data_IF_548334065681
#
_entry.id   IF_548334065681
#
_cell.length_a   1.000
_cell.length_b   1.000
_cell.length_c   1.000
_cell.angle_alpha   90.00
_cell.angle_beta   90.00
_cell.angle_gamma   90.00
#
_symmetry.space_group_name_H-M   'P 1'
#
loop_
_entity.id
_entity.type
_entity.pdbx_description
1 polymer ?
#
# COMPACT_ATOMS: atom_id res chain seq x y z
N UNK A 1 46.16 3.67 -38.81
CA UNK A 1 45.52 3.23 -40.10
C UNK A 1 44.05 3.00 -40.27
N UNK A 2 43.19 3.98 -40.91
CA UNK A 2 43.06 4.86 -42.24
C UNK A 2 42.76 3.31 -43.13
N UNK A 3 41.14 4.32 -43.46
CA UNK A 3 40.26 4.09 -44.77
C UNK A 3 39.18 3.26 -44.88
N UNK A 4 37.62 3.12 -45.22
CA UNK A 4 37.82 4.57 -45.92
C UNK A 4 36.06 4.56 -46.41
N UNK A 5 35.88 5.61 -46.45
CA UNK A 5 33.92 6.18 -46.89
C UNK A 5 34.15 4.94 -48.30
N UNK A 6 32.53 5.21 -48.43
CA UNK A 6 32.33 5.50 -49.77
C UNK A 6 30.31 5.49 -49.46
N UNK A 7 30.74 6.70 -50.52
CA UNK A 7 28.95 7.58 -50.91
C UNK A 7 28.67 6.90 -52.06
N UNK A 8 27.24 6.72 -52.48
CA UNK A 8 26.68 6.89 -53.46
C UNK A 8 25.26 7.18 -53.25
N UNK A 9 25.28 8.48 -54.56
CA UNK A 9 24.17 9.72 -54.43
C UNK A 9 23.32 9.25 -55.84
N UNK A 10 21.97 8.79 -56.13
CA UNK A 10 21.30 9.30 -57.44
C UNK A 10 19.76 9.76 -57.32
N UNK A 11 19.12 10.24 -57.23
CA UNK A 11 18.62 11.32 -58.42
C UNK A 11 17.58 10.75 -59.30
N UNK A 12 16.79 11.56 -59.63
CA UNK A 12 15.80 11.66 -60.62
C UNK A 12 14.38 10.43 -60.75
N UNK A 13 13.00 10.94 -61.10
CA UNK A 13 12.80 12.23 -61.24
C UNK A 13 11.15 11.95 -61.24
N UNK A 14 9.70 12.87 -61.25
CA UNK A 14 8.75 13.25 -61.78
C UNK A 14 7.83 12.37 -62.79
N UNK A 15 6.60 12.37 -61.90
CA UNK A 15 5.03 12.09 -62.85
C UNK A 15 3.74 12.38 -61.95
N UNK A 16 3.47 13.93 -62.56
CA UNK A 16 2.09 14.13 -62.27
C UNK A 16 1.19 13.45 -62.73
N UNK A 17 -0.34 13.41 -62.71
CA UNK A 17 -1.12 13.33 -62.97
C UNK A 17 -2.37 12.33 -62.19
N UNK A 18 -3.68 13.37 -61.63
CA UNK A 18 -4.62 14.61 -61.38
C UNK A 18 -5.37 13.74 -61.97
N UNK A 19 -6.62 13.27 -61.48
CA UNK A 19 -7.69 13.04 -61.18
C UNK A 19 -8.95 13.28 -60.20
N UNK A 20 -10.17 14.34 -59.75
CA UNK A 20 -10.35 14.84 -58.67
C UNK A 20 -11.68 13.97 -59.23
N UNK A 21 -12.54 13.47 -58.78
CA UNK A 21 -13.64 13.03 -58.67
C UNK A 21 -14.47 13.38 -57.21
N UNK A 22 -15.04 14.52 -57.50
CA UNK A 22 -16.62 14.80 -56.10
C UNK A 22 -17.93 14.16 -56.92
N UNK A 23 -18.56 13.46 -55.66
CA UNK A 23 -19.54 12.85 -55.80
C UNK A 23 -20.13 13.27 -54.36
N UNK A 24 -21.39 14.77 -54.38
CA UNK A 24 -22.03 14.32 -53.30
C UNK A 24 -23.21 13.73 -52.91
N UNK A 25 -23.26 14.14 -51.95
CA UNK A 25 -24.50 13.40 -51.12
C UNK A 25 -25.62 12.67 -51.41
N UNK A 26 -26.06 11.30 -50.37
CA UNK A 26 -26.97 11.05 -50.13
C UNK A 26 -27.50 10.97 -48.61
N UNK A 27 -28.64 11.16 -48.00
CA UNK A 27 -28.73 12.06 -46.60
C UNK A 27 -30.10 10.69 -46.84
N UNK A 28 -29.86 9.47 -45.62
CA UNK A 28 -31.07 9.10 -45.33
C UNK A 28 -31.04 8.94 -43.85
N UNK A 29 -31.73 9.13 -43.13
CA UNK A 29 -31.92 9.07 -41.54
C UNK A 29 -32.22 7.57 -41.42
N UNK A 30 -31.97 7.30 -40.45
CA UNK A 30 -33.01 6.14 -39.41
C UNK A 30 -32.64 6.40 -38.19
N UNK A 31 -33.34 6.71 -38.04
CA UNK A 31 -33.62 6.64 -35.92
C UNK A 31 -32.80 5.61 -35.41
N UNK A 32 -31.86 5.72 -34.69
CA UNK A 32 -31.53 4.53 -33.82
C UNK A 32 -31.03 4.71 -32.27
N UNK A 33 -31.77 5.16 -31.45
CA UNK A 33 -31.78 5.29 -29.87
C UNK A 33 -30.99 3.79 -29.20
N UNK A 34 -29.82 4.10 -29.31
CA UNK A 34 -28.75 3.41 -28.25
C UNK A 34 -28.00 4.03 -28.07
N UNK A 35 -27.79 5.12 -27.13
CA UNK A 35 -26.70 5.79 -26.42
C UNK A 35 -26.20 4.52 -25.98
N UNK A 36 -24.65 4.19 -26.65
CA UNK A 36 -23.48 3.73 -26.41
C UNK A 36 -22.81 4.20 -25.18
N UNK A 37 -22.87 4.15 -24.16
CA UNK A 37 -22.37 4.74 -22.91
C UNK A 37 -20.94 5.09 -23.57
N UNK A 38 -20.54 6.57 -23.42
CA UNK A 38 -19.53 6.69 -23.99
C UNK A 38 -18.07 5.12 -23.72
N UNK A 39 -17.60 5.14 -24.89
CA UNK A 39 -16.49 3.71 -24.24
C UNK A 39 -15.19 4.84 -23.84
N UNK A 40 -14.81 4.43 -22.37
CA UNK A 40 -13.32 5.00 -21.53
C UNK A 40 -12.64 4.68 -22.67
N UNK A 41 -11.42 6.10 -22.35
CA UNK A 41 -10.44 6.63 -23.44
C UNK A 41 -9.53 7.02 -22.75
N UNK A 42 -8.08 6.87 -23.49
CA UNK A 42 -7.06 7.01 -22.47
C UNK A 42 -6.30 5.80 -21.62
N UNK A 43 -5.43 6.24 -20.84
CA UNK A 43 -4.65 5.16 -19.94
C UNK A 43 -4.85 6.08 -18.66
N UNK A 44 -4.32 5.00 -17.35
CA UNK A 44 -4.31 5.49 -16.21
C UNK A 44 -3.07 5.66 -15.79
N UNK A 45 -2.19 6.55 -15.76
CA UNK A 45 -1.16 6.14 -14.94
C UNK A 45 -1.20 6.86 -13.73
N UNK A 46 -0.97 5.58 -12.83
CA UNK A 46 -0.70 5.02 -11.45
C UNK A 46 0.47 5.57 -10.51
N UNK A 47 0.83 6.69 -9.96
CA UNK A 47 1.19 7.27 -9.07
C UNK A 47 1.52 6.17 -8.01
N UNK A 48 2.55 4.64 -7.95
CA UNK A 48 2.88 3.38 -7.30
C UNK A 48 3.80 4.03 -5.79
N UNK A 49 3.43 3.78 -4.84
CA UNK A 49 4.42 3.72 -3.85
C UNK A 49 4.54 2.47 -2.86
N UNK A 50 3.93 1.18 -3.66
CA UNK A 50 4.27 0.13 -3.04
C UNK A 50 5.07 -0.34 -3.94
N UNK A 51 5.43 -0.42 -4.92
CA UNK A 51 6.31 -0.86 -6.35
C UNK A 51 6.59 -2.79 -6.27
N UNK A 52 6.99 -3.20 -6.92
CA UNK A 52 7.58 -4.92 -6.67
C UNK A 52 6.57 -5.89 -6.84
N UNK A 53 6.31 -6.29 -6.02
CA UNK A 53 5.65 -7.64 -5.78
C UNK A 53 3.80 -7.15 -6.00
N UNK A 54 3.72 -6.00 -5.11
CA UNK A 54 2.06 -5.28 -5.17
C UNK A 54 1.77 -5.16 -6.67
N UNK A 55 2.65 -4.19 -7.31
CA UNK A 55 1.80 -3.69 -8.51
C UNK A 55 1.52 -5.15 -9.25
N UNK A 56 3.08 -6.02 -10.06
CA UNK A 56 2.86 -7.08 -10.45
C UNK A 56 1.47 -7.76 -10.02
N UNK A 57 1.35 -7.96 -8.50
CA UNK A 57 -0.06 -8.81 -8.15
C UNK A 57 -1.11 -7.76 -9.21
N UNK A 58 -1.76 -6.96 -8.54
CA UNK A 58 -2.27 -5.58 -9.08
C UNK A 58 -3.01 -5.74 -10.48
N UNK A 59 -1.64 -5.60 -11.17
CA UNK A 59 -1.43 -5.85 -13.09
C UNK A 59 -2.55 -6.94 -13.11
N UNK A 60 -1.58 -8.42 -12.35
CA UNK A 60 -2.63 -9.51 -13.09
C UNK A 60 -3.57 -9.80 -12.63
N UNK A 61 -4.26 -9.45 -11.10
CA UNK A 61 -5.28 -9.91 -10.39
C UNK A 61 -6.35 -8.90 -10.99
N UNK A 62 -6.15 -7.60 -11.11
CA UNK A 62 -7.06 -6.82 -10.97
C UNK A 62 -7.27 -5.58 -11.66
N UNK A 63 -5.86 -5.25 -12.63
CA UNK A 63 -5.90 -4.51 -13.67
C UNK A 63 -6.13 -4.82 -15.19
N UNK A 64 -5.34 -6.37 -15.39
CA UNK A 64 -6.03 -6.98 -16.20
C UNK A 64 -7.28 -6.85 -16.83
N UNK A 65 -7.77 -7.50 -16.41
CA UNK A 65 -9.56 -7.60 -16.37
C UNK A 65 -10.33 -6.33 -16.99
N UNK A 66 -9.76 -5.10 -16.06
CA UNK A 66 -9.91 -3.63 -16.38
C UNK A 66 -9.90 -3.23 -17.94
N UNK A 67 -8.85 -3.72 -18.27
CA UNK A 67 -8.40 -3.26 -19.56
C UNK A 67 -8.66 -4.29 -20.34
N UNK A 68 -9.12 -5.43 -20.01
CA UNK A 68 -9.38 -6.25 -21.16
C UNK A 68 -11.46 -5.44 -21.46
N UNK A 69 -11.76 -5.68 -20.17
CA UNK A 69 -12.92 -4.90 -20.46
C UNK A 69 -13.21 -3.20 -21.35
N UNK A 70 -12.06 -2.90 -20.55
CA UNK A 70 -12.08 -1.79 -21.20
C UNK A 70 -11.27 -0.79 -22.29
N UNK A 71 -10.48 -1.66 -22.55
CA UNK A 71 -9.31 -0.79 -23.60
C UNK A 71 -8.36 0.05 -22.85
N UNK A 72 -8.99 0.27 -21.40
CA UNK A 72 -7.80 1.44 -21.14
C UNK A 72 -6.79 0.63 -20.44
N UNK A 73 -5.77 1.44 -20.69
CA UNK A 73 -4.24 0.65 -20.22
C UNK A 73 -4.26 1.20 -18.87
N UNK A 74 -3.50 0.58 -17.57
CA UNK A 74 -3.25 0.57 -16.95
C UNK A 74 -1.91 0.61 -16.40
N UNK A 75 -1.06 2.06 -16.41
CA UNK A 75 0.94 1.51 -15.65
C UNK A 75 1.08 2.60 -14.63
N UNK A 76 2.48 1.96 -13.93
CA UNK A 76 2.97 2.65 -12.84
C UNK A 76 3.79 3.40 -13.17
N UNK A 77 4.02 4.43 -12.60
CA UNK A 77 4.96 5.30 -12.06
C UNK A 77 6.21 5.04 -10.90
N UNK A 78 6.47 4.00 -10.70
CA UNK A 78 7.16 3.61 -9.06
C UNK A 78 7.78 5.22 -8.21
N UNK A 79 7.81 5.15 -7.23
CA UNK A 79 8.88 6.09 -6.42
C UNK A 79 8.35 5.85 -4.81
N UNK A 80 9.06 5.68 -4.32
CA UNK A 80 9.67 5.38 -3.00
C UNK A 80 8.46 5.90 -1.83
N UNK A 81 8.25 7.49 -2.03
CA UNK A 81 7.36 7.88 -1.30
C UNK A 81 6.15 9.57 -1.61
N UNK A 82 5.39 9.75 -1.25
CA UNK A 82 4.53 10.72 -1.67
C UNK A 82 5.11 11.88 -2.26
N UNK A 83 6.59 12.07 -2.07
CA UNK A 83 6.84 13.55 -2.34
C UNK A 83 6.82 13.94 -3.42
N UNK A 84 7.20 13.33 -4.05
CA UNK A 84 7.09 13.30 -5.77
C UNK A 84 5.58 14.17 -6.22
N UNK A 85 4.40 13.42 -6.00
CA UNK A 85 3.61 14.08 -6.21
C UNK A 85 3.01 15.26 -5.29
N UNK A 86 3.52 15.59 -4.09
CA UNK A 86 3.06 16.52 -3.54
C UNK A 86 3.92 17.96 -4.09
N UNK A 87 4.96 17.06 -4.37
CA UNK A 87 5.75 18.40 -5.36
C UNK A 87 4.92 18.93 -6.75
N UNK A 88 4.66 17.98 -7.52
CA UNK A 88 3.69 18.29 -8.68
C UNK A 88 2.61 18.97 -8.68
N UNK A 89 1.64 18.31 -7.67
CA UNK A 89 0.20 18.91 -7.45
C UNK A 89 0.34 20.23 -6.82
N UNK A 90 1.90 21.12 -6.06
CA UNK A 90 1.63 22.25 -5.73
C UNK A 90 1.91 22.95 -6.81
N UNK A 91 2.54 22.50 -8.32
CA UNK A 91 2.84 23.27 -9.22
C UNK A 91 2.37 22.87 -10.57
N UNK A 92 0.91 22.47 -10.16
CA UNK A 92 -0.19 22.30 -11.17
C UNK A 92 0.79 21.37 -12.24
N UNK A 93 1.48 20.23 -12.43
CA UNK A 93 2.44 19.50 -13.00
C UNK A 93 1.68 18.00 -12.99
N UNK A 94 0.68 17.63 -12.27
CA UNK A 94 0.46 16.26 -12.34
C UNK A 94 0.38 15.08 -13.31
N UNK A 95 0.86 14.26 -13.86
CA UNK A 95 0.46 13.26 -14.70
C UNK A 95 0.15 12.46 -14.42
N UNK A 96 -0.25 11.71 -13.21
CA UNK A 96 -0.95 10.68 -12.77
C UNK A 96 -2.66 10.99 -12.77
N UNK A 97 -3.40 9.78 -13.17
CA UNK A 97 -4.64 9.68 -13.01
C UNK A 97 -5.04 9.16 -11.56
N UNK A 98 -4.50 7.85 -11.02
CA UNK A 98 -4.47 7.32 -10.06
C UNK A 98 -3.00 7.54 -8.99
N UNK A 99 -3.24 7.56 -7.80
CA UNK A 99 -1.79 7.74 -6.62
C UNK A 99 -2.45 6.87 -5.21
N UNK A 100 -1.59 6.10 -5.24
CA UNK A 100 -1.32 5.70 -3.79
C UNK A 100 -0.48 6.02 -2.75
N UNK A 101 -1.00 6.95 -2.09
CA UNK A 101 -0.77 7.49 -0.68
C UNK A 101 -0.48 6.60 0.34
N UNK A 102 0.81 6.25 0.90
CA UNK A 102 1.14 5.05 2.27
C UNK A 102 0.06 5.47 3.24
N UNK A 103 0.13 6.61 3.13
CA UNK A 103 -0.90 6.69 4.77
C UNK A 103 -2.04 7.43 4.77
N UNK A 104 -2.91 7.73 5.58
CA UNK A 104 -4.36 8.66 5.54
C UNK A 104 -3.43 9.57 6.25
N UNK A 105 -2.39 10.55 6.75
CA UNK A 105 -2.11 11.60 7.16
C UNK A 105 -1.38 12.32 5.45
N UNK A 106 -0.95 11.51 4.81
CA UNK A 106 -0.82 11.98 3.42
C UNK A 106 -2.08 12.07 2.98
N UNK A 107 -2.98 11.00 2.76
CA UNK A 107 -4.24 11.86 2.09
C UNK A 107 -4.74 12.84 2.87
N UNK A 108 -5.11 13.28 4.20
CA UNK A 108 -5.35 14.39 4.92
C UNK A 108 -4.84 15.47 4.12
N UNK A 109 -3.59 15.40 4.13
CA UNK A 109 -2.62 16.60 3.65
C UNK A 109 -3.03 16.74 2.73
N UNK A 110 -3.02 16.23 1.02
CA UNK A 110 -3.43 16.41 0.08
C UNK A 110 -4.79 16.22 -0.15
N UNK A 111 -6.11 16.31 0.56
CA UNK A 111 -7.19 16.35 0.47
C UNK A 111 -7.17 18.13 1.38
N UNK A 112 -6.50 18.90 2.54
CA UNK A 112 -6.46 20.10 2.76
C UNK A 112 -5.87 20.77 1.54
N UNK A 113 -4.95 20.98 0.95
CA UNK A 113 -4.34 21.61 0.40
C UNK A 113 -5.30 21.63 -0.95
N UNK A 114 -6.31 20.65 -1.21
CA UNK A 114 -7.23 20.81 -2.60
C UNK A 114 -6.53 19.96 -3.61
N UNK A 115 -5.43 18.81 -3.49
CA UNK A 115 -4.76 18.74 -4.52
C UNK A 115 -5.68 16.74 -5.17
N UNK A 116 -6.30 16.51 -4.24
CA UNK A 116 -7.52 15.41 -4.86
C UNK A 116 -9.24 16.18 -5.25
N UNK A 117 -9.48 14.94 -6.05
CA UNK A 117 -10.67 15.18 -6.89
C UNK A 117 -11.64 14.75 -5.94
N UNK A 118 -12.88 14.48 -5.79
CA UNK A 118 -13.99 13.79 -5.86
C UNK A 118 -14.54 12.62 -5.69
N UNK A 119 -14.36 11.57 -4.75
CA UNK A 119 -14.92 10.34 -5.43
C UNK A 119 -16.25 10.43 -5.73
N UNK A 120 -16.64 10.50 -7.21
CA UNK A 120 -17.81 10.51 -7.91
C UNK A 120 -18.58 8.88 -7.42
N UNK A 121 -19.85 8.77 -5.62
CA UNK A 121 -20.62 7.98 -5.56
C UNK A 121 -21.46 7.67 -6.63
N UNK A 122 -21.50 8.20 -7.95
CA UNK A 122 -22.42 7.27 -8.96
C UNK A 122 -21.91 6.52 -9.68
N UNK A 123 -20.43 6.84 -10.02
CA UNK A 123 -19.74 5.60 -10.93
C UNK A 123 -19.21 4.67 -9.66
N UNK A 124 -18.63 4.99 -8.66
CA UNK A 124 -17.55 4.24 -7.22
C UNK A 124 -18.46 3.81 -6.25
N UNK A 125 -18.98 2.28 -6.31
CA UNK A 125 -19.90 2.14 -5.15
C UNK A 125 -19.78 1.81 -4.09
N UNK A 126 -19.24 2.64 -3.14
CA UNK A 126 -18.82 2.88 -1.82
C UNK A 126 -19.68 2.28 -0.67
N UNK A 127 -20.92 1.57 -0.96
CA UNK A 127 -21.68 1.40 -0.15
C UNK A 127 -21.39 -0.17 -0.16
N UNK A 128 -20.58 -0.78 -1.50
CA UNK A 128 -19.73 -1.66 -1.05
C UNK A 128 -18.53 -2.10 -0.16
N UNK A 129 -17.90 -0.50 0.60
CA UNK A 129 -16.84 -0.41 1.27
C UNK A 129 -17.65 -0.51 3.09
N UNK A 130 -16.16 -1.19 3.45
CA UNK A 130 -17.16 -0.70 5.13
C UNK A 130 -16.80 0.92 5.52
N UNK A 131 -18.00 1.22 6.56
CA UNK A 131 -18.16 2.37 6.71
C UNK A 131 -16.65 2.62 7.71
N UNK A 132 -16.76 4.08 7.06
CA UNK A 132 -15.43 4.84 7.11
C UNK A 132 -14.40 4.38 6.77
N UNK A 133 -14.35 3.51 5.85
CA UNK A 133 -12.68 3.43 5.55
C UNK A 133 -13.13 4.36 4.05
N UNK A 134 -13.91 4.97 3.54
CA UNK A 134 -13.65 6.01 2.51
C UNK A 134 -14.12 7.56 2.72
N UNK A 135 -13.56 8.40 1.97
CA UNK A 135 -13.63 10.07 2.34
C UNK A 135 -14.38 10.75 0.99
N UNK A 136 -14.71 11.78 0.72
CA UNK A 136 -14.91 12.38 -0.04
C UNK A 136 -13.92 12.47 -1.36
N UNK A 137 -12.73 11.78 -0.98
CA UNK A 137 -11.84 12.16 -2.24
C UNK A 137 -10.56 11.00 -1.80
N UNK A 138 -10.32 9.93 -1.54
CA UNK A 138 -10.44 9.02 -1.15
C UNK A 138 -10.67 7.83 -0.67
N UNK A 139 -10.02 6.60 -1.04
CA UNK A 139 -10.64 5.21 -0.70
C UNK A 139 -9.60 4.33 0.07
N UNK A 140 -9.52 3.71 1.56
CA UNK A 140 -8.87 2.99 1.98
C UNK A 140 -8.52 1.78 1.31
N UNK A 141 -6.79 1.47 1.35
CA UNK A 141 -6.61 0.53 0.60
C UNK A 141 -5.47 -0.74 1.34
N UNK A 142 -4.51 -1.14 0.90
CA UNK A 142 -3.50 -1.91 1.18
C UNK A 142 -3.10 -1.95 2.91
N UNK A 143 -4.40 -2.08 3.53
CA UNK A 143 -3.90 -2.41 5.33
C UNK A 143 -2.54 -3.08 5.46
N UNK A 144 -1.58 -3.01 6.28
CA UNK A 144 -0.91 -3.59 7.09
C UNK A 144 -0.65 -3.52 8.55
N UNK A 145 -0.49 -4.64 8.92
CA UNK A 145 -0.56 -4.94 9.83
C UNK A 145 1.18 -4.86 10.87
N UNK A 146 1.43 -3.96 11.51
CA UNK A 146 2.11 -4.50 12.47
C UNK A 146 2.63 -5.37 13.89
N UNK A 147 2.78 -6.66 13.27
CA UNK A 147 2.60 -7.47 14.26
C UNK A 147 4.12 -8.01 15.03
N UNK A 148 3.38 -8.77 16.18
CA UNK A 148 4.53 -9.25 17.00
C UNK A 148 4.83 -11.05 16.28
N UNK A 149 5.90 -11.11 15.59
CA UNK A 149 6.30 -12.18 15.37
C UNK A 149 7.69 -12.88 15.73
N UNK A 150 7.65 -14.18 15.69
CA UNK A 150 8.85 -15.18 16.06
C UNK A 150 9.41 -16.32 15.44
N UNK A 151 10.41 -16.85 15.35
CA UNK A 151 10.72 -17.95 14.94
C UNK A 151 10.41 -19.35 15.51
N UNK A 152 9.45 -19.69 14.78
CA UNK A 152 8.79 -21.28 15.59
C UNK A 152 9.61 -21.98 16.22
N UNK A 153 10.66 -22.00 15.35
CA UNK A 153 12.58 -22.99 15.96
C UNK A 153 12.41 -22.50 17.47
N UNK A 154 12.50 -21.55 17.41
CA UNK A 154 13.18 -20.67 18.63
C UNK A 154 12.51 -21.20 19.82
N UNK A 155 11.11 -20.47 19.69
CA UNK A 155 9.57 -20.39 20.73
C UNK A 155 8.82 -21.84 20.24
N UNK A 156 8.54 -22.67 20.49
CA UNK A 156 7.63 -23.98 20.66
C UNK A 156 6.23 -23.61 20.43
N UNK A 157 5.39 -24.35 20.03
CA UNK A 157 4.01 -24.08 20.29
C UNK A 157 3.37 -24.36 21.55
N UNK A 158 4.08 -24.40 22.36
CA UNK A 158 3.77 -24.43 23.93
C UNK A 158 4.12 -23.21 24.83
N UNK A 159 5.06 -22.67 24.08
CA UNK A 159 6.07 -21.55 24.66
C UNK A 159 6.19 -20.19 23.62
N UNK A 160 4.73 -20.18 23.05
CA UNK A 160 4.74 -18.82 22.04
C UNK A 160 4.92 -17.33 22.96
N UNK A 161 5.99 -16.63 22.17
CA UNK A 161 5.47 -15.12 22.60
C UNK A 161 3.65 -14.93 21.71
N UNK A 162 3.00 -14.26 22.86
CA UNK A 162 1.68 -13.41 21.84
C UNK A 162 1.08 -12.12 22.52
N UNK A 163 1.73 -12.09 23.49
CA UNK A 163 1.82 -9.84 23.53
C UNK A 163 2.75 -9.33 23.82
N UNK A 164 2.50 -7.90 23.68
CA UNK A 164 3.82 -6.91 24.03
C UNK A 164 4.34 -6.94 25.08
N UNK A 165 3.75 -7.98 26.05
CA UNK A 165 4.69 -8.22 27.59
C UNK A 165 5.62 -8.64 27.11
N UNK A 166 5.17 -9.76 26.33
CA UNK A 166 6.20 -11.27 25.98
C UNK A 166 7.36 -10.90 25.33
N UNK A 167 7.53 -9.83 24.52
CA UNK A 167 8.49 -8.97 23.68
C UNK A 167 9.24 -8.57 24.73
N UNK A 168 8.89 -8.13 25.66
CA UNK A 168 9.62 -7.08 26.58
C UNK A 168 10.30 -8.09 27.28
N UNK A 169 9.71 -9.21 27.67
CA UNK A 169 10.02 -10.22 29.11
C UNK A 169 11.45 -11.25 28.34
N UNK A 170 12.34 -10.49 28.66
CA UNK A 170 13.76 -11.23 28.04
C UNK A 170 14.18 -12.55 28.79
N UNK A 171 13.77 -12.35 29.88
CA UNK A 171 13.83 -13.71 30.66
C UNK A 171 13.10 -15.07 30.13
N UNK A 172 11.70 -15.26 29.73
CA UNK A 172 10.00 -15.99 29.65
C UNK A 172 10.70 -16.43 28.51
N UNK A 173 11.00 -15.59 27.26
CA UNK A 173 11.13 -14.98 25.88
C UNK A 173 12.75 -14.75 25.50
N UNK A 174 13.80 -15.43 25.89
CA UNK A 174 15.76 -15.34 25.32
C UNK A 174 15.67 -15.02 23.87
N UNK A 175 16.11 -14.36 24.17
CA UNK A 175 17.01 -13.62 22.62
C UNK A 175 17.03 -12.18 21.51
N UNK A 176 16.96 -12.46 20.55
CA UNK A 176 17.35 -11.19 19.84
C UNK A 176 15.84 -10.49 19.66
N UNK A 177 15.92 -9.65 19.61
CA UNK A 177 14.67 -8.17 19.46
C UNK A 177 14.83 -7.97 17.91
N UNK A 178 13.96 -7.29 16.93
CA UNK A 178 13.98 -6.72 16.06
C UNK A 178 12.66 -6.00 16.08
N UNK A 179 13.02 -4.02 15.83
CA UNK A 179 12.47 -3.06 15.72
C UNK A 179 12.48 -2.45 14.18
N UNK A 180 11.04 -1.98 13.94
CA UNK A 180 11.70 -1.13 12.62
C UNK A 180 12.34 0.36 13.14
N UNK A 181 13.42 0.72 12.35
CA UNK A 181 13.90 2.15 12.74
C UNK A 181 13.61 3.58 12.30
N UNK A 182 11.86 3.62 12.73
CA UNK A 182 11.38 4.18 12.60
C UNK A 182 9.94 4.40 13.41
N UNK A 183 10.29 5.74 13.99
CA UNK A 183 8.83 5.44 15.20
C UNK A 183 7.25 5.89 14.84
N UNK A 184 7.30 6.42 13.45
CA UNK A 184 6.01 6.72 12.52
C UNK A 184 5.37 4.67 12.33
N UNK A 185 6.13 4.36 11.62
CA UNK A 185 5.43 3.01 10.73
C UNK A 185 5.84 1.87 11.51
N UNK A 186 6.48 2.17 12.76
CA UNK A 186 7.01 0.59 13.73
C UNK A 186 6.40 0.01 15.00
N UNK A 187 4.91 0.92 14.98
CA UNK A 187 4.36 0.26 16.46
C UNK A 187 5.53 0.23 17.33
N UNK A 188 6.22 1.01 17.33
CA UNK A 188 7.81 0.72 18.34
C UNK A 188 7.40 1.31 19.73
N UNK A 189 7.24 2.31 19.89
CA UNK A 189 5.98 3.20 20.96
C UNK A 189 4.89 3.08 21.61
N UNK A 190 3.91 2.44 20.63
CA UNK A 190 2.61 1.74 21.07
C UNK A 190 3.18 0.52 21.78
N UNK A 191 4.08 -0.60 21.18
CA UNK A 191 4.12 -1.74 21.71
C UNK A 191 4.56 -1.33 23.03
N UNK A 192 5.89 -0.80 23.46
CA UNK A 192 6.32 -0.46 24.56
C UNK A 192 5.24 -0.04 25.64
N UNK A 193 4.45 0.93 25.26
CA UNK A 193 3.67 1.76 26.38
C UNK A 193 2.50 0.58 26.81
N UNK A 194 2.18 -0.35 25.63
CA UNK A 194 1.26 -1.25 26.25
C UNK A 194 1.73 -2.39 26.74
N UNK A 195 3.49 -2.71 26.47
CA UNK A 195 4.14 -3.64 27.23
C UNK A 195 4.38 -3.15 28.76
N UNK A 196 3.94 -1.68 28.91
CA UNK A 196 4.14 -1.01 30.72
C UNK A 196 2.71 -1.15 30.76
N UNK A 197 1.94 -1.32 30.31
CA UNK A 197 0.61 -1.74 31.17
C UNK A 197 -0.33 -0.44 30.49
N UNK A 198 -0.16 0.70 29.53
CA UNK A 198 -1.22 1.79 29.33
C UNK A 198 -2.27 1.19 28.33
N UNK A 199 -3.76 1.22 28.68
CA UNK A 199 -4.49 0.76 27.70
C UNK A 199 -4.51 1.00 26.45
N UNK A 200 -5.20 0.35 25.67
CA UNK A 200 -5.12 0.53 24.02
C UNK A 200 -5.92 1.90 23.83
N UNK A 201 -7.11 1.70 24.48
CA UNK A 201 -7.83 3.73 24.67
C UNK A 201 -7.35 4.86 25.27
N UNK A 202 -5.78 4.44 25.43
CA UNK A 202 -5.30 5.91 26.63
C UNK A 202 -3.63 5.99 25.74
N UNK A 203 -3.57 4.95 24.59
CA UNK A 203 -2.18 5.25 23.73
C UNK A 203 -1.90 6.51 23.61
N UNK A 204 -2.71 7.30 22.87
CA UNK A 204 -2.52 8.57 22.75
C UNK A 204 -3.22 9.93 23.41
N UNK A 205 -2.27 10.99 23.30
CA UNK A 205 -1.24 11.10 22.73
C UNK A 205 0.20 10.42 23.50
N UNK A 206 1.07 9.78 22.56
CA UNK A 206 1.99 8.91 23.51
C UNK A 206 2.84 9.33 24.42
N UNK A 207 2.90 8.94 25.59
CA UNK A 207 3.84 9.24 26.51
C UNK A 207 5.54 8.43 25.85
N UNK A 208 6.05 9.96 24.89
CA UNK A 208 7.29 9.40 24.55
C UNK A 208 8.45 8.84 25.45
N UNK A 209 8.50 9.70 26.44
CA UNK A 209 9.26 9.38 27.42
C UNK A 209 8.92 7.97 28.10
N UNK A 210 7.91 7.67 28.51
CA UNK A 210 7.78 6.47 28.86
C UNK A 210 8.19 5.32 28.08
N UNK A 211 7.73 5.52 26.92
CA UNK A 211 8.30 4.02 25.72
C UNK A 211 9.61 3.72 25.45
N UNK A 212 10.19 5.21 25.84
CA UNK A 212 11.53 5.04 25.46
C UNK A 212 12.29 4.57 26.67
N UNK A 213 11.99 4.36 28.03
CA UNK A 213 11.97 4.16 29.14
C UNK A 213 12.23 2.53 29.23
N UNK A 214 10.89 2.49 28.69
CA UNK A 214 10.51 0.65 28.70
C UNK A 214 11.72 -0.04 27.57
N UNK A 215 11.60 0.35 26.53
CA UNK A 215 12.39 0.22 25.30
C UNK A 215 14.15 -0.17 25.87
N UNK A 216 14.35 0.86 26.77
CA UNK A 216 15.84 1.08 27.49
C UNK A 216 16.09 -0.19 28.23
N UNK A 217 14.77 -0.96 28.81
CA UNK A 217 15.07 -2.28 29.55
C UNK A 217 15.31 -4.10 28.44
N UNK A 218 15.22 -3.41 27.12
CA UNK A 218 16.23 -4.31 25.89
C UNK A 218 16.83 -3.60 25.27
N UNK A 219 17.67 -2.41 25.40
CA UNK A 219 17.81 -2.05 24.30
C UNK A 219 19.06 -2.60 23.97
N UNK A 220 19.99 -3.51 24.61
CA UNK A 220 21.17 -4.33 24.23
C UNK A 220 20.68 -5.39 23.54
N UNK A 221 19.51 -5.66 23.34
CA UNK A 221 19.11 -6.77 22.33
C UNK A 221 18.38 -6.50 21.49
N UNK A 222 18.18 -5.02 20.97
CA UNK A 222 17.18 -4.89 19.77
C UNK A 222 18.15 -5.13 18.44
N UNK A 223 17.96 -5.32 17.68
CA UNK A 223 18.14 -5.36 16.11
C UNK A 223 17.28 -4.05 15.63
N UNK A 224 17.96 -3.41 14.77
CA UNK A 224 17.25 -2.39 13.91
C UNK A 224 16.95 -2.84 12.59
N UNK A 225 15.91 -2.62 12.07
CA UNK A 225 15.56 -2.77 10.67
C UNK A 225 14.98 -1.68 9.85
N UNK A 226 15.28 -1.29 8.31
CA UNK A 226 14.83 -0.07 7.92
C UNK A 226 14.39 -0.31 6.12
N UNK A 227 14.19 -1.67 6.37
CA UNK A 227 13.63 -1.75 5.28
C UNK A 227 12.50 -3.07 5.85
N UNK A 228 11.45 -3.50 4.98
CA UNK A 228 10.54 -4.62 5.00
C UNK A 228 11.27 -6.26 4.90
N UNK A 229 12.69 -5.78 3.74
CA UNK A 229 13.31 -7.19 3.55
C UNK A 229 14.16 -7.46 4.52
N UNK A 230 14.67 -6.29 5.13
CA UNK A 230 15.55 -6.17 6.11
C UNK A 230 15.25 -6.69 7.63
N UNK A 231 13.64 -6.45 7.86
CA UNK A 231 12.93 -7.44 8.70
C UNK A 231 13.21 -8.83 8.78
N UNK A 232 12.90 -9.28 7.78
CA UNK A 232 12.84 -10.92 7.17
C UNK A 232 14.39 -11.41 7.32
N UNK A 233 15.40 -10.70 6.39
CA UNK A 233 16.90 -11.02 6.58
C UNK A 233 17.62 -11.35 7.79
N UNK A 234 16.83 -10.45 9.07
CA UNK A 234 17.38 -10.59 10.45
C UNK A 234 16.81 -11.68 10.57
N UNK A 235 15.46 -12.12 10.86
CA UNK A 235 14.93 -14.03 11.08
C UNK A 235 15.96 -14.65 10.58
N UNK A 236 16.05 -14.50 8.86
CA UNK A 236 16.81 -15.89 8.29
C UNK A 236 18.07 -15.71 8.65
N UNK A 237 18.93 -14.72 9.43
CA UNK A 237 20.24 -15.06 9.62
C UNK A 237 20.38 -14.86 10.99
N UNK A 238 19.45 -14.84 11.85
CA UNK A 238 19.61 -15.15 13.25
C UNK A 238 19.64 -13.95 13.98
N UNK A 239 19.87 -13.21 13.21
CA UNK A 239 19.97 -11.50 13.82
C UNK A 239 18.80 -11.23 15.35
N UNK A 240 17.51 -11.68 14.57
CA UNK A 240 16.11 -11.26 15.28
C UNK A 240 15.73 -13.21 15.27
N UNK A 241 14.92 -13.37 16.92
CA UNK A 241 14.05 -14.03 16.82
C UNK A 241 12.81 -14.04 17.49
N UNK A 242 12.32 -12.96 17.26
CA UNK A 242 11.15 -12.33 17.96
C UNK A 242 11.47 -10.84 17.56
N UNK A 243 10.23 -10.18 17.21
CA UNK A 243 10.26 -8.51 17.32
C UNK A 243 8.74 -8.17 16.74
N UNK A 244 8.85 -7.03 16.28
CA UNK A 244 7.65 -6.48 15.04
C UNK A 244 8.23 -6.36 13.71
N UNK A 245 7.02 -6.57 13.00
CA UNK A 245 7.45 -6.55 11.64
C UNK A 245 6.12 -6.07 11.13
N UNK A 246 6.15 -6.35 9.38
CA UNK A 246 5.24 -6.21 8.66
C UNK A 246 4.26 -7.48 8.21
N UNK A 247 3.59 -7.91 8.88
CA UNK A 247 2.51 -9.06 8.66
C UNK A 247 3.02 -9.72 7.29
N UNK A 248 2.60 -8.39 5.92
CA UNK A 248 2.98 -9.25 4.61
C UNK A 248 4.17 -9.77 4.57
N UNK A 249 5.25 -9.01 5.03
CA UNK A 249 6.90 -9.57 4.91
C UNK A 249 6.83 -11.00 5.71
N UNK A 250 6.22 -10.94 7.14
CA UNK A 250 6.19 -12.29 7.90
C UNK A 250 5.40 -13.78 6.95
N UNK A 251 4.82 -13.40 6.35
CA UNK A 251 3.89 -13.96 5.37
C UNK A 251 4.96 -14.61 4.22
N UNK A 252 5.15 -13.50 3.35
CA UNK A 252 6.01 -14.02 2.34
C UNK A 252 7.25 -14.64 2.60
N UNK A 253 7.97 -15.09 4.12
CA UNK A 253 9.03 -15.91 4.83
C UNK A 253 8.46 -16.86 4.65
N UNK A 254 7.39 -17.19 5.26
CA UNK A 254 6.53 -18.05 5.61
C UNK A 254 6.45 -18.99 4.42
N UNK A 255 5.72 -18.38 3.22
CA UNK A 255 5.62 -18.91 2.08
C UNK A 255 7.34 -19.32 1.24
N UNK A 256 7.97 -18.91 1.81
CA UNK A 256 9.46 -19.48 1.55
C UNK A 256 9.68 -20.78 2.19
N UNK A 257 8.72 -21.18 3.21
CA UNK A 257 9.15 -22.03 4.42
C UNK A 257 10.51 -21.62 5.49
N UNK A 258 10.51 -20.73 5.57
CA UNK A 258 10.97 -20.09 6.97
C UNK A 258 9.78 -20.09 7.91
N UNK A 259 10.50 -20.85 9.27
CA UNK A 259 9.50 -20.81 10.50
C UNK A 259 9.48 -20.06 11.20
N UNK A 260 8.10 -18.97 10.69
CA UNK A 260 7.75 -17.68 11.22
C UNK A 260 6.43 -17.60 11.72
N UNK A 261 5.76 -17.15 12.97
CA UNK A 261 4.56 -17.39 13.15
C UNK A 261 4.08 -15.75 13.86
N UNK A 262 3.18 -15.09 13.86
CA UNK A 262 2.99 -13.99 14.17
C UNK A 262 1.53 -13.99 14.87
N UNK A 263 1.28 -13.06 16.29
CA UNK A 263 0.33 -12.54 17.19
C UNK A 263 -0.27 -10.80 16.43
N UNK A 264 -1.44 -11.36 16.45
CA UNK A 264 -2.39 -10.36 15.76
C UNK A 264 -2.79 -9.10 17.08
N UNK A 265 -3.05 -9.92 18.31
CA UNK A 265 -3.09 -9.16 19.67
C UNK A 265 -2.87 -7.90 19.73
N UNK A 266 -3.54 -6.95 19.92
CA UNK A 266 -2.98 -5.55 20.22
C UNK A 266 -2.21 -5.05 19.08
N UNK A 267 -2.05 -5.86 18.11
CA UNK A 267 -1.80 -5.47 16.67
C UNK A 267 -1.41 -3.99 16.00
N UNK A 268 -0.21 -2.88 15.82
CA UNK A 268 -0.75 -1.66 15.27
C UNK A 268 -1.04 -2.25 13.56
N UNK A 269 -2.42 -1.02 12.92
CA UNK A 269 -3.36 -1.28 12.24
C UNK A 269 -3.17 0.05 11.28
N UNK A 270 -2.79 0.26 10.05
CA UNK A 270 -2.59 1.13 8.97
C UNK A 270 -3.15 0.85 7.70
N UNK A 271 -4.00 1.75 7.41
CA UNK A 271 -4.27 1.85 5.43
C UNK A 271 -3.85 2.99 4.97
N UNK A 272 -3.08 2.59 3.55
CA UNK A 272 -3.46 3.27 2.28
C UNK A 272 -4.28 3.83 1.93
N UNK A 273 -4.03 4.65 1.20
CA UNK A 273 -5.45 5.61 0.19
C UNK A 273 -4.99 5.25 -0.81
N UNK A 274 -5.91 5.47 -1.92
CA UNK A 274 -5.88 5.46 -3.54
C UNK A 274 -7.08 6.81 -3.62
N UNK A 275 -6.15 7.53 -4.07
CA UNK A 275 -7.08 8.88 -4.71
C UNK A 275 -6.89 9.08 -6.22
N UNK A 276 -7.85 10.22 -6.34
CA UNK A 276 -7.50 11.02 -7.65
C UNK A 276 -6.71 12.17 -7.31
N UNK A 277 -5.85 12.59 -8.61
CA UNK A 277 -5.41 13.96 -8.35
C UNK A 277 -6.11 15.25 -8.68
N UNK A 278 -6.84 15.82 -8.39
CA UNK A 278 -7.65 17.28 -8.69
C UNK A 278 -7.27 18.01 -10.11
N UNK A 279 -5.78 17.71 -11.04
CA UNK A 279 -5.50 18.07 -12.30
C UNK A 279 -5.28 16.81 -12.72
N UNK A 280 -5.63 15.66 -12.30
CA UNK A 280 -5.40 14.01 -13.07
C UNK A 280 -5.80 14.12 -14.43
N UNK A 281 -5.18 13.69 -15.26
CA UNK A 281 -5.12 13.95 -16.73
C UNK A 281 -6.39 12.87 -17.26
N UNK A 282 -6.87 11.99 -16.44
CA UNK A 282 -8.03 10.84 -17.16
C UNK A 282 -8.61 10.50 -15.90
N UNK A 283 -9.50 11.42 -14.95
CA UNK A 283 -10.07 11.24 -13.91
C UNK A 283 -11.47 10.08 -14.21
N UNK A 284 -11.67 10.40 -15.23
CA UNK A 284 -12.61 9.43 -15.15
C UNK A 284 -12.58 7.54 -15.44
N UNK A 285 -11.61 7.55 -16.23
CA UNK A 285 -11.16 6.33 -16.01
C UNK A 285 -10.24 6.13 -14.37
N UNK A 286 -10.10 6.48 -13.98
CA UNK A 286 -9.50 6.42 -12.59
C UNK A 286 -10.82 6.28 -11.99
N UNK A 287 -12.27 6.31 -12.03
CA UNK A 287 -12.92 6.62 -11.16
C UNK A 287 -13.65 4.84 -11.57
N UNK A 288 -13.51 4.73 -13.16
CA UNK A 288 -14.15 3.28 -13.49
C UNK A 288 -13.41 2.64 -12.93
N UNK A 289 -11.90 2.30 -12.95
CA UNK A 289 -10.52 1.61 -12.40
C UNK A 289 -10.93 1.17 -10.78
N UNK A 290 -11.04 2.30 -9.89
CA UNK A 290 -11.67 2.23 -8.66
C UNK A 290 -12.87 1.37 -8.29
N UNK A 291 -13.84 1.73 -9.13
CA UNK A 291 -15.38 0.70 -9.56
C UNK A 291 -14.62 -1.00 -9.43
N UNK A 292 -14.00 -0.92 -10.65
CA UNK A 292 -14.03 -2.11 -11.35
C UNK A 292 -12.80 -3.35 -10.02
N UNK A 293 -12.37 -2.71 -9.68
CA UNK A 293 -11.51 -3.26 -8.41
C UNK A 293 -12.18 -3.39 -7.52
N UNK A 294 -12.84 -2.74 -7.02
CA UNK A 294 -14.23 -3.10 -5.49
C UNK A 294 -14.99 -3.92 -6.17
N UNK A 295 -15.58 -4.13 -6.76
CA UNK A 295 -16.30 -5.28 -7.85
C UNK A 295 -15.71 -6.25 -8.29
N UNK A 296 -14.60 -6.38 -7.88
CA UNK A 296 -13.77 -7.55 -8.65
C UNK A 296 -13.34 -8.28 -7.07
N UNK A 297 -14.10 -9.10 -6.49
CA UNK A 297 -14.13 -9.60 -5.44
C UNK A 297 -13.06 -11.29 -5.34
N UNK A 298 -12.79 -11.69 -7.09
CA UNK A 298 -12.64 -12.98 -7.14
C UNK A 298 -10.84 -12.62 -7.62
N UNK A 299 -10.32 -11.34 -8.06
CA UNK A 299 -9.19 -10.41 -7.71
C UNK A 299 -8.94 -10.34 -6.90
N UNK A 300 -10.06 -9.68 -5.94
CA UNK A 300 -8.73 -9.46 -4.66
C UNK A 300 -8.49 -10.63 -3.55
N UNK A 301 -9.31 -11.37 -3.81
CA UNK A 301 -8.86 -12.80 -3.13
C UNK A 301 -7.87 -13.29 -3.54
N UNK A 302 -7.69 -13.39 -4.83
CA UNK A 302 -6.26 -13.81 -5.72
C UNK A 302 -5.24 -12.80 -5.44
N UNK A 303 -5.73 -11.72 -5.82
CA UNK A 303 -4.42 -10.35 -4.77
C UNK A 303 -4.16 -10.86 -3.85
N UNK A 304 -4.51 -10.99 -2.87
CA UNK A 304 -4.79 -11.00 -1.18
C UNK A 304 -4.16 -12.33 -1.11
N UNK A 305 -4.09 -13.26 -1.49
CA UNK A 305 -3.56 -14.57 -1.48
C UNK A 305 -2.01 -14.96 -2.11
N UNK A 306 -1.70 -13.46 -2.73
CA UNK A 306 -0.56 -13.43 -3.37
C UNK A 306 0.38 -12.73 -2.61
N UNK A 307 -0.22 -11.17 -2.58
CA UNK A 307 0.28 -10.58 -1.74
C UNK A 307 -0.68 -10.13 -0.52
N UNK A 308 -0.07 -10.60 0.65
CA UNK A 308 -1.17 -10.74 1.55
C UNK A 308 -1.22 -9.62 2.14
N UNK A 309 -1.77 -8.60 1.87
CA UNK A 309 -2.18 -7.30 1.87
C UNK A 309 -3.70 -6.54 1.20
N UNK A 310 -4.83 -7.16 1.79
CA UNK A 310 -5.92 -6.73 1.02
C UNK A 310 -6.21 -5.65 0.53
N UNK A 311 -6.63 -5.32 -0.96
CA UNK A 311 -7.10 -4.27 -1.89
C UNK A 311 -8.61 -4.61 -2.38
N UNK A 312 -9.23 -3.72 -2.27
CA UNK A 312 -9.46 -2.54 -1.30
C UNK A 312 -9.42 -3.30 0.08
N UNK A 313 -8.99 -2.81 1.37
CA UNK A 313 -8.71 -3.21 2.43
C UNK A 313 -10.61 -3.06 3.04
N UNK A 314 -11.08 -2.55 2.39
CA UNK A 314 -12.47 -1.75 3.06
C UNK A 314 -13.37 -2.83 2.20
N UNK A 315 -13.24 -3.51 1.28
CA UNK A 315 -14.76 -4.14 0.90
C UNK A 315 -15.23 -5.08 1.59
N UNK A 316 -16.42 -4.78 2.25
CA UNK A 316 -17.46 -5.93 2.50
C UNK A 316 -17.39 -7.43 1.93
N UNK A 317 -17.46 -8.37 2.96
CA UNK A 317 -17.97 -9.25 2.19
C UNK A 317 -16.14 -10.71 2.29
N UNK A 318 -15.31 -9.64 2.24
CA UNK A 318 -13.57 -10.36 2.78
C UNK A 318 -13.34 -10.99 3.73
N UNK A 319 -13.65 -12.33 3.59
CA UNK A 319 -13.79 -12.82 5.18
C UNK A 319 -12.35 -13.84 4.91
N UNK A 320 -11.45 -13.98 6.26
CA UNK A 320 -10.29 -14.61 6.37
C UNK A 320 -10.31 -15.80 5.56
N UNK A 321 -11.35 -17.03 5.73
CA UNK A 321 -11.16 -18.49 4.88
C UNK A 321 -11.41 -18.24 3.22
N UNK A 322 -11.79 -16.78 2.78
CA UNK A 322 -11.90 -16.53 1.28
C UNK A 322 -10.10 -17.00 0.78
N UNK A 323 -9.39 -16.49 1.45
CA UNK A 323 -7.87 -16.54 1.21
C UNK A 323 -7.32 -18.04 1.19
N UNK A 324 -6.25 -17.95 0.33
CA UNK A 324 -5.36 -19.09 0.66
C UNK A 324 -5.11 -19.62 1.83
N UNK A 325 -4.89 -20.90 2.58
CA UNK A 325 -4.61 -21.34 3.32
C UNK A 325 -3.46 -20.69 4.56
N UNK A 326 -2.36 -21.04 3.34
CA UNK A 326 -0.57 -20.13 3.83
C UNK A 326 -1.03 -18.60 4.36
N UNK A 327 -1.76 -18.20 3.83
CA UNK A 327 -1.19 -16.65 4.35
C UNK A 327 -2.24 -16.27 4.80
N UNK A 328 -3.70 -17.24 5.49
CA UNK A 328 -4.63 -16.30 6.37
C UNK A 328 -4.30 -16.01 7.79
N UNK A 329 -3.20 -16.59 8.47
CA UNK A 329 -2.90 -16.21 10.01
C UNK A 329 -2.02 -14.70 9.24
N UNK A 330 -1.84 -14.19 8.38
CA UNK A 330 -1.18 -12.79 8.30
C UNK A 330 -1.94 -11.91 7.73
N UNK A 331 -2.89 -12.21 7.41
CA UNK A 331 -4.35 -11.13 6.77
C UNK A 331 -4.56 -9.98 7.74
N UNK A 332 -4.33 -8.87 7.33
CA UNK A 332 -5.21 -7.94 8.24
C UNK A 332 -6.43 -7.54 8.04
N UNK A 333 -7.21 -8.99 8.34
CA UNK A 333 -8.88 -8.92 8.04
C UNK A 333 -9.55 -9.69 9.15
N UNK A 334 -10.66 -9.53 9.05
CA UNK A 334 -11.30 -10.55 9.96
C UNK A 334 -11.10 -10.61 11.54
N UNK A 335 -11.23 -11.91 11.66
CA UNK A 335 -10.85 -12.26 13.47
C UNK A 335 -9.30 -12.12 13.90
N UNK A 336 -8.44 -11.73 12.66
CA UNK A 336 -6.93 -10.90 12.77
C UNK A 336 -6.99 -10.24 13.90
N UNK A 337 -7.76 -8.80 12.96
CA UNK A 337 -8.04 -7.48 13.74
C UNK A 337 -8.99 -7.07 14.68
N UNK A 338 -9.48 -8.12 15.28
CA UNK A 338 -10.31 -7.87 16.19
C UNK A 338 -10.15 -7.57 17.83
N UNK A 339 -8.56 -6.74 17.99
CA UNK A 339 -7.91 -6.48 18.75
C UNK A 339 -6.70 -5.39 18.71
N UNK A 340 -6.45 -5.17 16.96
CA UNK A 340 -5.85 -4.18 16.17
C UNK A 340 -6.22 -2.87 16.54
N UNK A 341 -5.42 -2.14 16.87
CA UNK A 341 -5.29 -0.87 17.09
C UNK A 341 -5.17 0.53 16.12
N UNK A 342 -5.34 0.97 15.37
CA UNK A 342 -5.45 1.74 14.27
C UNK A 342 -4.33 3.20 14.72
N UNK A 343 -3.39 3.22 14.16
CA UNK A 343 -2.67 4.60 14.43
C UNK A 343 -3.20 5.93 14.50
N UNK A 344 -2.97 6.67 15.05
CA UNK A 344 -3.25 8.15 15.36
C UNK A 344 -2.87 8.78 14.42
N UNK A 345 -3.63 9.23 12.76
CA UNK A 345 -3.05 9.75 11.61
C UNK A 345 -2.68 11.08 12.62
N UNK A 346 -3.94 11.64 12.89
CA UNK A 346 -3.99 13.07 13.09
C UNK A 346 -2.46 13.32 14.50
N UNK A 347 -2.30 12.39 15.12
CA UNK A 347 -1.39 12.57 15.77
C UNK A 347 -0.06 12.39 15.63
N UNK A 348 -0.03 11.91 14.44
CA UNK A 348 1.49 11.39 13.65
C UNK A 348 1.39 12.78 12.88
N UNK A 349 0.72 13.27 11.98
CA UNK A 349 0.18 14.60 11.01
C UNK A 349 1.58 15.68 12.06
N UNK A 350 1.10 15.99 13.71
CA UNK A 350 1.21 17.05 13.95
C UNK A 350 2.38 16.95 14.80
N UNK A 351 2.90 15.52 15.00
CA UNK A 351 3.92 15.44 15.96
C UNK A 351 5.11 14.54 15.75
N UNK A 352 5.05 14.09 14.05
CA UNK A 352 5.94 13.46 13.58
C UNK A 352 7.41 14.20 13.70
N UNK A 353 7.70 15.23 13.37
CA UNK A 353 8.99 15.25 13.36
C UNK A 353 9.70 15.47 14.49
N UNK A 354 9.15 15.90 15.94
CA UNK A 354 9.12 16.23 16.78
C UNK A 354 9.56 14.69 17.11
N UNK A 355 9.13 13.48 17.27
CA UNK A 355 9.10 12.02 17.88
C UNK A 355 10.31 11.34 16.59
N UNK A 356 10.26 11.65 15.12
CA UNK A 356 11.67 11.36 15.04
C UNK A 356 12.64 11.62 15.31
N UNK A 357 13.02 12.97 15.62
CA UNK A 357 13.97 13.73 16.74
C UNK A 357 14.02 13.09 17.54
N UNK A 358 13.41 13.07 18.49
CA UNK A 358 13.64 12.39 19.85
C UNK A 358 14.08 10.62 20.35
N UNK A 359 12.78 10.15 19.22
CA UNK A 359 13.54 8.65 18.59
C UNK A 359 15.20 8.63 18.22
N UNK A 360 15.49 9.09 17.18
CA UNK A 360 16.61 9.25 16.53
C UNK A 360 17.92 9.54 17.63
N UNK A 361 17.49 10.37 18.60
CA UNK A 361 18.47 10.82 19.67
C UNK A 361 18.90 9.72 20.55
N UNK A 362 17.91 9.25 20.92
CA UNK A 362 17.55 7.78 21.61
C UNK A 362 18.48 6.39 21.18
N UNK A 363 18.16 6.61 20.24
CA UNK A 363 18.48 5.22 19.45
C UNK A 363 20.21 5.43 19.00
N UNK A 364 20.65 6.31 19.11
CA UNK A 364 22.09 6.86 18.99
C UNK A 364 22.94 7.03 20.37
N UNK A 365 22.07 6.44 21.40
CA UNK A 365 22.74 6.67 22.60
C UNK A 365 23.18 5.45 23.09
#
# INVERSE_FOLDING_TARGET
>A
MQKRLSRFTSICALGLTGALVLTACSSAGTDGTGGEAGALSGDVLFYDTSGGDVWEGLNETLFADFTEETGVTVTDDYNEASTKFFAAAQNGAVDWSLVFLPSLSDAQEAAENGYLAEIDTSIVPVDKLVDGTYSETGIEVGTFGMVLAWNTESFPADAQPQTWTDLYDTQAFPGKRCFFNNPQYGWTLESALLADGVAADELYPLDVDRALAKLDTIKSDITWWSSGAQSIESFENGSCDLGIVWANRASVAAQNGFPIDVSWDQAGYANSVWAIPADAPNPEAAQHLLKSVIENTEGQIAFGSRVPTPIPAATKGLEVDGFAAEVQPFLPVGENTATAITLDADYYKANNADLTDQFNRWVAQ
#
